data_IF_271581428559
#
_entry.id   IF_271581428559
#
_cell.length_a   1.000
_cell.length_b   1.000
_cell.length_c   1.000
_cell.angle_alpha   90.00
_cell.angle_beta   90.00
_cell.angle_gamma   90.00
#
_symmetry.space_group_name_H-M   'P 1'
#
loop_
_entity.id
_entity.type
_entity.pdbx_description
1 polymer ?
#
# COMPACT_ATOMS: atom_id res chain seq x y z
N UNK A 1 12.41 -4.53 23.71
CA UNK A 1 12.61 -3.34 22.45
C UNK A 1 11.96 -2.26 23.13
N UNK A 2 13.89 -1.81 23.56
CA UNK A 2 13.61 -0.55 24.51
C UNK A 2 13.54 0.80 23.63
N UNK A 3 12.52 1.22 22.91
CA UNK A 3 12.07 2.30 22.06
C UNK A 3 10.90 2.75 22.79
N UNK A 4 11.54 4.29 23.03
CA UNK A 4 10.47 4.96 23.89
C UNK A 4 9.03 5.39 23.02
N UNK A 5 8.17 5.24 23.71
CA UNK A 5 6.64 5.38 23.23
C UNK A 5 6.49 6.60 22.20
N UNK A 6 7.67 7.61 22.33
CA UNK A 6 7.73 9.09 21.72
C UNK A 6 8.08 8.44 20.14
N UNK A 7 9.02 7.91 19.62
CA UNK A 7 8.64 7.23 18.50
C UNK A 7 8.14 6.66 17.39
N UNK A 8 7.08 5.95 18.88
CA UNK A 8 5.83 5.34 17.85
C UNK A 8 5.00 6.27 17.43
N UNK A 9 4.42 7.22 18.76
CA UNK A 9 3.81 8.28 18.41
C UNK A 9 4.04 9.59 17.29
N UNK A 10 5.23 9.55 17.61
CA UNK A 10 5.97 10.36 16.10
C UNK A 10 6.14 10.15 14.80
N UNK A 11 5.98 8.68 14.73
CA UNK A 11 5.89 7.86 13.19
C UNK A 11 4.37 8.08 12.71
N UNK A 12 3.61 7.96 13.79
CA UNK A 12 2.01 7.51 14.05
C UNK A 12 1.28 9.17 13.43
N UNK A 13 2.29 10.09 13.54
CA UNK A 13 1.87 11.33 13.46
C UNK A 13 0.66 11.67 14.50
N UNK A 14 0.89 11.56 16.08
CA UNK A 14 -0.09 10.99 17.03
C UNK A 14 1.08 11.84 18.18
N UNK A 15 1.74 12.65 17.89
CA UNK A 15 2.87 13.43 19.13
C UNK A 15 1.96 14.01 20.03
N UNK A 16 1.04 14.58 19.89
CA UNK A 16 0.15 15.16 20.56
C UNK A 16 -0.27 14.37 21.86
N UNK A 17 -0.21 13.34 21.48
CA UNK A 17 -1.13 12.74 22.98
C UNK A 17 0.00 12.03 23.79
N UNK A 18 1.92 12.58 23.51
CA UNK A 18 2.61 11.62 24.67
C UNK A 18 2.04 12.15 26.07
N UNK A 19 1.91 13.04 26.11
CA UNK A 19 1.78 13.25 27.73
C UNK A 19 0.57 12.52 28.49
N UNK A 20 0.06 11.93 27.40
CA UNK A 20 -1.77 11.55 27.50
C UNK A 20 -1.54 9.63 28.11
N UNK A 21 -0.67 9.53 26.94
CA UNK A 21 0.25 8.41 26.64
C UNK A 21 1.45 8.05 28.58
N UNK A 22 2.06 9.21 28.58
CA UNK A 22 2.86 8.97 29.74
C UNK A 22 2.05 9.23 30.93
N UNK A 23 0.85 9.83 31.09
CA UNK A 23 0.01 9.63 32.33
C UNK A 23 -1.02 7.83 32.59
N UNK A 24 -1.19 7.22 31.54
CA UNK A 24 -1.28 5.91 31.90
C UNK A 24 -0.21 5.30 31.94
N UNK A 25 0.87 6.03 32.14
CA UNK A 25 2.03 4.65 32.14
C UNK A 25 2.84 4.19 31.16
N UNK A 26 2.14 4.40 29.80
CA UNK A 26 2.59 4.01 28.85
C UNK A 26 4.31 4.50 28.23
N UNK A 27 5.16 3.93 29.02
CA UNK A 27 6.60 4.65 28.86
C UNK A 27 6.97 4.59 27.42
N UNK A 28 7.10 3.10 27.36
CA UNK A 28 7.61 1.69 26.39
C UNK A 28 6.69 1.52 25.86
N UNK A 29 7.20 1.17 24.16
CA UNK A 29 6.74 0.22 23.63
C UNK A 29 6.52 -1.07 24.08
N UNK A 30 6.66 -1.82 24.69
CA UNK A 30 6.01 -3.01 25.39
C UNK A 30 5.11 -2.84 26.40
N UNK A 31 4.87 -1.31 26.78
CA UNK A 31 3.85 -1.31 28.12
C UNK A 31 2.50 -1.44 26.66
N UNK A 32 2.60 -1.08 25.64
CA UNK A 32 1.59 -0.41 24.27
C UNK A 32 1.18 -2.38 24.25
N UNK A 33 1.76 -3.12 24.46
CA UNK A 33 1.36 -4.55 24.43
C UNK A 33 0.03 -4.90 24.84
N UNK A 34 0.15 -4.28 26.19
CA UNK A 34 -1.12 -4.66 27.41
C UNK A 34 -2.56 -3.69 26.65
N UNK A 35 -2.00 -2.50 25.82
CA UNK A 35 -3.46 -1.71 26.04
C UNK A 35 -4.30 -2.16 24.80
N UNK A 36 -5.75 -1.97 25.50
CA UNK A 36 -6.74 -2.45 24.72
C UNK A 36 -7.59 -1.08 23.66
N UNK A 37 -8.00 -1.60 22.69
CA UNK A 37 -8.86 -0.37 21.89
C UNK A 37 -9.51 0.61 22.74
N UNK A 38 -10.03 0.00 23.29
CA UNK A 38 -11.17 0.70 24.45
C UNK A 38 -10.36 1.88 25.53
N UNK A 39 -8.95 1.62 26.07
CA UNK A 39 -8.27 2.29 27.16
C UNK A 39 -8.04 3.37 25.81
N UNK A 40 -7.30 3.15 24.50
CA UNK A 40 -7.32 4.03 23.72
C UNK A 40 -7.87 4.99 23.35
N UNK A 41 -9.22 4.34 23.17
CA UNK A 41 -10.41 5.67 23.04
C UNK A 41 -10.51 6.13 24.24
N UNK A 42 -11.41 5.86 25.20
CA UNK A 42 -11.64 6.22 26.44
C UNK A 42 -10.63 7.44 27.74
N UNK A 43 -9.25 6.82 27.65
CA UNK A 43 -8.53 7.18 28.49
C UNK A 43 -7.57 8.78 27.47
N UNK A 44 -7.09 7.67 26.51
CA UNK A 44 -6.41 9.44 25.36
C UNK A 44 -7.02 9.94 24.75
N UNK A 45 -8.62 9.61 24.48
CA UNK A 45 -9.12 10.29 23.99
C UNK A 45 -8.96 9.75 22.18
N UNK A 46 -8.14 9.26 22.15
CA UNK A 46 -8.28 8.60 20.32
C UNK A 46 -9.31 8.15 19.57
N UNK A 47 -9.78 8.77 18.33
CA UNK A 47 -10.51 8.37 17.46
C UNK A 47 -10.15 6.87 16.90
N UNK A 48 -11.14 6.10 16.31
CA UNK A 48 -11.43 4.93 16.21
C UNK A 48 -10.27 4.40 14.73
N UNK A 49 -10.18 5.50 13.91
CA UNK A 49 -9.63 5.67 12.86
C UNK A 49 -7.36 5.65 13.17
N UNK A 50 -7.58 6.55 14.50
CA UNK A 50 -6.53 6.77 14.65
C UNK A 50 -5.72 5.74 15.92
N UNK A 51 -6.41 4.84 16.44
CA UNK A 51 -6.20 3.67 16.99
C UNK A 51 -5.99 2.97 16.39
N UNK A 52 -6.91 2.25 15.33
CA UNK A 52 -6.53 1.64 13.77
C UNK A 52 -5.04 1.84 12.87
N UNK A 53 -4.95 2.75 13.31
CA UNK A 53 -3.45 3.18 12.30
C UNK A 53 -2.06 3.00 13.51
N UNK A 54 -2.39 3.65 14.40
CA UNK A 54 -1.49 3.38 15.01
C UNK A 54 -1.05 2.04 15.74
N UNK A 55 -2.08 0.48 16.26
CA UNK A 55 -2.01 -0.41 15.75
C UNK A 55 -1.04 -1.09 14.52
N UNK A 56 -1.60 -0.71 13.32
CA UNK A 56 -0.84 -1.19 11.97
C UNK A 56 0.55 -0.80 12.49
N UNK A 57 0.75 0.66 12.71
CA UNK A 57 2.09 0.58 12.76
C UNK A 57 2.90 -0.10 13.99
N UNK A 58 2.35 -0.29 14.86
CA UNK A 58 2.86 -0.84 15.89
C UNK A 58 3.03 -2.15 15.29
N UNK A 59 2.14 -2.90 14.68
CA UNK A 59 2.35 -4.33 14.17
C UNK A 59 3.63 -4.35 13.23
N UNK A 60 3.56 -3.85 11.96
CA UNK A 60 4.91 -3.16 11.51
C UNK A 60 6.48 -3.24 12.14
N UNK A 61 6.40 -2.22 12.94
CA UNK A 61 7.30 -2.06 13.65
C UNK A 61 8.05 -3.61 14.84
N UNK A 62 6.83 -4.03 14.99
CA UNK A 62 7.45 -5.58 15.54
C UNK A 62 7.82 -6.65 14.22
N UNK A 63 6.93 -6.08 13.06
CA UNK A 63 7.44 -7.02 11.97
C UNK A 63 9.02 -6.60 11.48
N UNK A 64 9.27 -5.71 11.47
CA UNK A 64 10.71 -5.41 11.12
C UNK A 64 11.55 -5.58 12.36
N UNK A 65 11.68 -5.47 13.52
CA UNK A 65 12.17 -5.81 14.26
C UNK A 65 12.41 -7.34 14.59
N UNK A 66 11.42 -8.39 14.13
CA UNK A 66 11.98 -9.89 14.21
C UNK A 66 12.48 -10.17 12.53
N UNK A 67 12.59 -9.06 11.97
CA UNK A 67 13.52 -9.47 10.47
C UNK A 67 15.09 -8.83 11.03
N UNK A 68 14.99 -8.82 12.42
CA UNK A 68 16.62 -8.20 12.55
C UNK A 68 17.51 -9.07 13.13
N UNK A 69 17.25 -10.27 13.75
CA UNK A 69 17.73 -11.17 13.91
C UNK A 69 18.20 -12.47 13.03
N UNK A 70 18.49 -11.88 11.58
CA UNK A 70 18.72 -12.57 10.76
C UNK A 70 19.98 -11.94 10.15
N UNK A 71 20.75 -11.12 10.28
CA UNK A 71 21.87 -10.70 9.26
C UNK A 71 22.30 -11.84 8.52
N UNK A 72 22.85 -11.08 7.61
CA UNK A 72 23.39 -12.00 6.51
C UNK A 72 22.73 -12.55 5.45
N UNK A 73 21.95 -11.76 4.16
CA UNK A 73 22.37 -11.47 2.31
C UNK A 73 22.12 -10.93 2.16
N UNK A 74 21.93 -10.09 1.23
CA UNK A 74 21.25 -9.84 0.04
C UNK A 74 20.97 -8.32 -0.44
N UNK A 75 20.95 -7.32 -0.91
CA UNK A 75 20.28 -6.38 -1.34
C UNK A 75 19.69 -6.61 -2.45
N UNK A 76 18.69 -6.33 -2.84
CA UNK A 76 17.99 -5.67 -4.08
C UNK A 76 16.87 -5.16 -3.57
N UNK A 77 16.72 -3.52 -3.62
CA UNK A 77 15.86 -2.89 -4.61
C UNK A 77 14.69 -3.23 -4.67
N UNK A 78 13.66 -2.42 -3.88
CA UNK A 78 12.50 -2.93 -4.31
C UNK A 78 11.87 -1.90 -5.64
N UNK A 79 12.01 -2.96 -6.75
CA UNK A 79 11.49 -2.81 -8.10
C UNK A 79 9.88 -2.94 -8.02
N UNK A 80 9.13 -2.54 -8.29
CA UNK A 80 8.02 -2.41 -8.15
C UNK A 80 7.60 -4.14 -8.43
N UNK A 81 6.50 -4.40 -8.26
CA UNK A 81 5.67 -6.39 -8.75
C UNK A 81 5.78 -6.27 -9.82
N UNK A 82 7.09 -6.29 -10.65
CA UNK A 82 7.28 -7.18 -12.17
C UNK A 82 6.21 -8.33 -12.01
N UNK A 83 5.21 -8.46 -12.15
CA UNK A 83 4.28 -9.73 -12.24
C UNK A 83 5.43 -10.57 -13.31
N UNK A 84 5.67 -11.32 -12.45
CA UNK A 84 6.97 -12.88 -12.57
C UNK A 84 5.62 -13.34 -13.36
N UNK A 85 5.22 -13.91 -14.60
CA UNK A 85 4.51 -14.51 -15.36
C UNK A 85 5.17 -15.83 -14.88
N UNK A 86 5.06 -16.57 -13.85
CA UNK A 86 4.83 -17.71 -13.58
C UNK A 86 4.23 -18.46 -14.60
N UNK A 87 4.77 -19.51 -15.55
CA UNK A 87 3.85 -20.22 -16.46
C UNK A 87 3.75 -21.51 -15.82
N UNK A 88 2.28 -21.33 -15.81
CA UNK A 88 1.55 -22.75 -15.42
C UNK A 88 1.80 -23.68 -15.93
N UNK A 89 2.26 -24.70 -15.38
CA UNK A 89 2.62 -25.93 -16.43
C UNK A 89 1.12 -27.09 -16.45
N UNK A 90 0.84 -27.55 -17.60
CA UNK A 90 -0.47 -28.30 -17.10
C UNK A 90 -0.50 -29.60 -18.48
N UNK A 91 -0.64 -30.45 -17.79
CA UNK A 91 -0.65 -31.96 -18.76
C UNK A 91 -1.98 -31.23 -19.65
N UNK A 92 -1.95 -31.71 -21.17
CA UNK A 92 -3.11 -31.91 -21.98
C UNK A 92 -3.85 -33.31 -22.14
N UNK A 93 -5.03 -33.64 -22.36
CA UNK A 93 -5.31 -34.47 -22.58
C UNK A 93 -5.19 -35.73 -23.36
N UNK A 94 -3.55 -35.76 -24.21
CA UNK A 94 -2.47 -36.74 -24.59
C UNK A 94 -1.51 -36.60 -23.83
N UNK A 95 -1.56 -36.00 -22.99
CA UNK A 95 -0.27 -36.93 -21.72
C UNK A 95 0.84 -35.85 -22.12
N UNK A 96 0.76 -34.82 -23.16
CA UNK A 96 2.02 -34.00 -23.48
C UNK A 96 2.25 -32.50 -22.57
N UNK A 97 2.85 -32.12 -22.36
CA UNK A 97 3.44 -31.19 -21.19
C UNK A 97 3.40 -29.88 -22.10
N UNK A 98 1.76 -29.03 -21.94
CA UNK A 98 1.91 -27.70 -22.60
C UNK A 98 2.45 -26.55 -21.90
N UNK A 99 3.62 -25.91 -21.86
CA UNK A 99 3.70 -24.85 -21.35
C UNK A 99 2.49 -23.63 -21.59
N UNK A 100 1.80 -23.25 -21.06
CA UNK A 100 0.73 -22.19 -21.11
C UNK A 100 1.42 -21.06 -21.03
N UNK A 101 2.05 -20.49 -21.72
CA UNK A 101 2.44 -18.96 -22.16
C UNK A 101 0.92 -17.69 -22.16
N UNK A 102 0.92 -17.86 -20.78
CA UNK A 102 -0.14 -16.00 -20.77
C UNK A 102 0.08 -14.87 -21.54
N UNK A 103 0.28 -15.11 -22.72
CA UNK A 103 0.50 -14.24 -23.93
C UNK A 103 -0.63 -13.40 -24.51
N UNK A 104 -1.70 -14.43 -24.19
CA UNK A 104 -2.76 -14.03 -24.52
C UNK A 104 -4.19 -13.96 -23.29
N UNK A 105 -4.02 -13.31 -22.49
CA UNK A 105 -5.45 -13.26 -21.89
C UNK A 105 -6.19 -12.04 -22.74
N UNK A 106 -7.29 -12.27 -22.98
CA UNK A 106 -7.50 -10.91 -23.48
C UNK A 106 -7.71 -9.83 -22.29
N UNK A 107 -7.01 -8.76 -22.76
CA UNK A 107 -6.85 -7.49 -22.24
C UNK A 107 -8.44 -7.33 -21.10
N UNK A 108 -8.57 -7.60 -19.99
CA UNK A 108 -9.59 -7.69 -19.69
C UNK A 108 -10.50 -6.47 -19.43
N UNK A 109 -11.03 -5.86 -20.03
CA UNK A 109 -11.72 -4.84 -20.21
C UNK A 109 -11.70 -3.91 -18.43
N UNK A 110 -11.17 -2.55 -17.68
CA UNK A 110 -11.30 -2.63 -16.65
C UNK A 110 -12.31 -2.94 -16.01
N UNK A 111 -13.64 -2.56 -16.67
CA UNK A 111 -14.92 -2.39 -15.94
C UNK A 111 -15.75 -3.95 -16.62
N UNK A 112 -15.18 -4.71 -16.92
CA UNK A 112 -15.34 -6.34 -16.81
C UNK A 112 -15.59 -7.14 -15.25
N UNK A 113 -14.66 -6.12 -14.57
CA UNK A 113 -14.70 -6.91 -12.96
C UNK A 113 -16.50 -6.00 -12.15
N UNK A 114 -16.95 -5.69 -12.95
CA UNK A 114 -18.36 -5.07 -12.60
C UNK A 114 -19.77 -5.65 -13.15
N UNK A 115 -19.45 -6.69 -14.05
CA UNK A 115 -20.75 -7.19 -14.81
C UNK A 115 -20.49 -8.40 -13.94
N UNK A 116 -22.00 -8.25 -14.07
CA UNK A 116 -22.70 -10.09 -12.97
C UNK A 116 -22.55 -10.89 -13.75
N UNK A 117 -22.38 -12.28 -13.11
CA UNK A 117 -22.11 -13.23 -13.52
C UNK A 117 -23.09 -14.18 -13.94
N UNK A 118 -23.22 -14.62 -15.33
CA UNK A 118 -24.96 -15.17 -15.63
C UNK A 118 -25.94 -14.56 -15.24
N UNK A 119 -26.31 -13.41 -16.14
CA UNK A 119 -27.69 -13.10 -16.00
C UNK A 119 -28.67 -13.10 -16.65
N UNK A 120 -29.60 -13.99 -15.51
CA UNK A 120 -30.67 -14.66 -16.49
C UNK A 120 -31.76 -14.11 -16.37
N UNK A 121 -31.81 -13.18 -15.60
CA UNK A 121 -33.26 -11.97 -16.00
C UNK A 121 -33.10 -10.87 -16.77
N UNK A 122 -33.89 -10.12 -16.82
CA UNK A 122 -33.78 -9.08 -18.24
C UNK A 122 -33.00 -7.50 -17.06
N UNK A 123 -33.30 -7.77 -16.00
CA UNK A 123 -32.78 -6.52 -14.64
C UNK A 123 -31.45 -6.42 -14.82
N UNK A 124 -30.62 -8.00 -14.63
CA UNK A 124 -29.17 -8.52 -14.33
C UNK A 124 -28.94 -7.73 -15.81
N UNK A 125 -28.83 -8.29 -17.42
CA UNK A 125 -28.71 -7.99 -18.50
C UNK A 125 -28.75 -6.70 -18.73
N UNK A 126 -29.74 -5.55 -18.43
CA UNK A 126 -29.84 -4.30 -18.49
C UNK A 126 -28.44 -4.02 -17.42
N UNK A 127 -28.18 -4.19 -16.18
CA UNK A 127 -27.59 -3.38 -15.55
C UNK A 127 -26.08 -3.71 -16.01
N UNK A 128 -25.60 -4.91 -16.83
CA UNK A 128 -24.31 -5.35 -17.30
C UNK A 128 -24.14 -4.46 -18.43
N UNK A 129 -25.48 -3.98 -19.25
CA UNK A 129 -25.64 -3.34 -20.77
C UNK A 129 -25.00 -1.70 -20.30
N UNK A 130 -25.47 -1.20 -18.97
CA UNK A 130 -25.13 0.44 -18.33
C UNK A 130 -23.65 0.42 -17.85
N UNK A 131 -22.99 -0.71 -17.14
CA UNK A 131 -21.38 -0.50 -16.47
C UNK A 131 -20.84 0.07 -17.43
N UNK A 132 -20.74 -0.37 -18.63
CA UNK A 132 -19.53 -0.06 -19.46
C UNK A 132 -19.62 1.81 -19.83
N UNK A 133 -20.55 2.15 -20.18
CA UNK A 133 -21.16 3.61 -20.18
C UNK A 133 -21.15 4.65 -18.58
N UNK A 134 -21.28 3.90 -17.78
CA UNK A 134 -21.57 4.78 -16.48
C UNK A 134 -19.33 4.61 -16.05
N UNK A 135 -18.83 3.43 -16.70
CA UNK A 135 -17.25 3.84 -16.51
C UNK A 135 -16.85 4.69 -17.18
N UNK A 136 -16.96 4.77 -18.61
CA UNK A 136 -16.57 5.50 -19.25
C UNK A 136 -16.64 7.25 -18.64
N UNK A 137 -18.03 7.20 -18.57
CA UNK A 137 -18.15 8.94 -18.29
C UNK A 137 -18.10 9.13 -17.12
N UNK A 138 -17.84 8.25 -15.93
CA UNK A 138 -17.75 8.65 -14.51
C UNK A 138 -15.71 8.43 -14.29
N UNK A 139 -14.76 7.59 -14.96
CA UNK A 139 -14.13 7.32 -14.94
C UNK A 139 -12.85 7.79 -15.91
N UNK A 140 -12.86 7.91 -17.46
CA UNK A 140 -12.15 8.24 -18.19
C UNK A 140 -11.45 9.44 -18.18
N UNK A 141 -12.69 10.39 -17.91
CA UNK A 141 -12.70 11.62 -18.03
C UNK A 141 -11.33 12.22 -16.51
N UNK A 142 -12.11 11.92 -15.44
CA UNK A 142 -10.85 11.28 -14.26
C UNK A 142 -9.30 11.03 -14.45
N UNK A 143 -9.50 10.13 -15.18
CA UNK A 143 -8.44 9.27 -14.74
C UNK A 143 -6.97 9.86 -15.82
N UNK A 144 -7.54 10.63 -17.12
CA UNK A 144 -7.09 11.25 -17.70
C UNK A 144 -6.01 12.58 -16.71
N UNK A 145 -7.00 12.46 -16.52
CA UNK A 145 -6.20 14.34 -15.33
C UNK A 145 -5.18 13.73 -14.51
N UNK A 146 -5.89 12.68 -13.60
CA UNK A 146 -4.85 11.89 -12.87
C UNK A 146 -3.87 11.18 -13.18
N UNK A 147 -3.32 10.50 -14.65
CA UNK A 147 -2.33 10.16 -15.07
C UNK A 147 -1.48 11.27 -15.38
N UNK A 148 -1.91 12.64 -16.20
CA UNK A 148 -1.49 13.73 -15.87
C UNK A 148 -0.47 14.29 -15.21
N UNK A 149 -1.55 14.23 -13.86
CA UNK A 149 -0.77 15.29 -12.66
C UNK A 149 0.69 13.84 -12.02
N UNK A 150 0.35 12.82 -12.24
CA UNK A 150 1.68 11.84 -11.95
C UNK A 150 2.95 12.41 -12.51
N UNK A 151 2.40 12.11 -13.85
CA UNK A 151 3.34 12.32 -14.93
C UNK A 151 4.38 13.45 -14.51
N UNK A 152 3.85 14.98 -14.53
CA UNK A 152 4.01 16.38 -13.37
C UNK A 152 4.73 16.14 -12.75
N UNK A 153 4.39 15.75 -11.76
CA UNK A 153 5.00 14.96 -10.33
C UNK A 153 6.16 14.26 -10.45
N UNK A 154 6.02 13.06 -11.34
CA UNK A 154 7.31 12.76 -11.57
C UNK A 154 8.21 13.67 -11.73
N UNK A 155 7.79 14.44 -13.17
CA UNK A 155 8.99 15.40 -13.58
C UNK A 155 9.87 15.51 -13.21
N UNK A 156 8.80 17.35 -12.29
CA UNK A 156 9.07 17.52 -11.13
C UNK A 156 9.94 17.14 -9.97
N UNK A 157 9.76 16.11 -9.30
CA UNK A 157 10.57 15.71 -8.38
C UNK A 157 12.14 14.77 -9.48
N UNK A 158 11.80 14.53 -9.75
CA UNK A 158 13.34 14.46 -10.95
C UNK A 158 14.36 15.71 -10.92
N UNK A 159 13.84 16.79 -11.51
CA UNK A 159 14.20 17.96 -11.51
C UNK A 159 15.00 19.16 -10.43
N UNK A 160 14.36 18.57 -9.34
CA UNK A 160 14.37 19.04 -8.08
C UNK A 160 15.47 18.04 -7.52
N UNK A 161 15.38 16.85 -7.78
CA UNK A 161 16.93 15.91 -7.59
C UNK A 161 18.11 16.03 -7.93
N UNK A 162 18.09 16.15 -9.24
CA UNK A 162 18.86 16.88 -10.02
C UNK A 162 19.62 18.24 -9.67
N UNK A 163 18.74 19.25 -9.86
CA UNK A 163 19.19 20.50 -8.78
C UNK A 163 20.06 20.20 -7.27
N UNK A 164 19.31 19.48 -6.52
CA UNK A 164 20.33 19.09 -5.56
C UNK A 164 21.18 18.34 -5.08
N UNK A 165 21.83 17.67 -6.67
CA UNK A 165 23.04 16.76 -6.28
C UNK A 165 23.87 17.69 -7.31
N UNK A 166 23.47 19.13 -8.22
CA UNK A 166 24.40 19.76 -8.69
C UNK A 166 24.64 20.61 -7.73
N UNK A 167 23.97 20.67 -7.23
CA UNK A 167 24.35 21.72 -5.52
C UNK A 167 25.09 21.06 -4.20
N UNK A 168 24.85 19.82 -3.97
CA UNK A 168 25.49 19.14 -3.72
C UNK A 168 26.98 18.78 -3.96
N UNK A 169 26.82 18.64 -5.16
CA UNK A 169 28.15 18.15 -5.82
C UNK A 169 29.05 19.58 -6.05
N UNK A 170 28.83 20.77 -6.17
CA UNK A 170 29.30 22.18 -6.07
C UNK A 170 30.07 22.65 -4.55
N UNK A 171 29.12 21.81 -3.89
CA UNK A 171 30.06 22.25 -2.12
C UNK A 171 30.95 21.27 -2.03
N UNK A 172 30.93 19.95 -2.48
CA UNK A 172 31.90 19.03 -1.69
C UNK A 172 33.38 19.04 -3.34
N UNK A 173 33.38 20.31 -4.22
CA UNK A 173 34.46 20.62 -5.20
C UNK A 173 34.82 22.08 -4.03
N UNK A 174 34.38 22.79 -3.14
CA UNK A 174 34.93 24.06 -3.17
C UNK A 174 35.85 23.53 -1.39
#
# INVERSE_FOLDING_TARGET
MDKEIDYLLTKADLSNYTDNFKQIGVAKVEHFLDVDDETLERDIGLTKIQTRRLRRFFAQIQGESKQRGTSSEGVTSASAPKKRKQAILSFGRSGQLQVLRNDSAPEKKPWEKYLLPNPHTERLKFYNSVVPQIYESSFVSKQAGFKQYLLEQQQMRWQLNTKIKALSDKENNL
#
